data_IF_326900415288
#
_entry.id   IF_326900415288
#
_cell.length_a   1.000
_cell.length_b   1.000
_cell.length_c   1.000
_cell.angle_alpha   90.00
_cell.angle_beta   90.00
_cell.angle_gamma   90.00
#
_symmetry.space_group_name_H-M   'P 1'
#
loop_
_entity.id
_entity.type
_entity.pdbx_description
1 polymer ?
#
# COMPACT_ATOMS: atom_id res chain seq x y z
N UNK A 1 16.94 -9.77 -15.98
CA UNK A 1 16.56 -10.35 -14.92
C UNK A 1 15.93 -8.90 -13.58
N UNK A 2 15.49 -8.75 -13.07
CA UNK A 2 15.25 -8.19 -11.79
C UNK A 2 16.42 -8.14 -11.14
N UNK A 3 16.73 -7.09 -10.38
CA UNK A 3 18.00 -6.48 -9.56
C UNK A 3 17.28 -7.18 -8.37
N UNK A 4 18.27 -8.65 -7.68
CA UNK A 4 17.79 -9.14 -6.69
C UNK A 4 16.60 -8.03 -5.53
N UNK A 5 16.89 -7.52 -4.97
CA UNK A 5 16.22 -6.37 -3.98
C UNK A 5 14.76 -6.28 -4.41
N UNK A 6 14.64 -5.50 -5.76
CA UNK A 6 13.42 -5.55 -6.46
C UNK A 6 12.78 -6.98 -6.24
N UNK A 7 13.15 -8.04 -6.52
CA UNK A 7 12.31 -9.38 -6.40
C UNK A 7 12.05 -9.95 -5.18
N UNK A 8 12.99 -9.31 -4.14
CA UNK A 8 12.74 -9.55 -2.77
C UNK A 8 11.94 -9.29 -2.36
N UNK A 9 11.69 -7.82 -2.75
CA UNK A 9 10.70 -6.96 -2.12
C UNK A 9 8.68 -7.39 -2.23
N UNK A 10 9.19 -7.42 -3.96
CA UNK A 10 7.78 -8.08 -4.55
C UNK A 10 7.31 -9.45 -4.36
N UNK A 11 8.25 -10.52 -3.75
CA UNK A 11 7.97 -11.90 -3.35
C UNK A 11 7.85 -11.45 -1.76
N UNK A 12 8.17 -10.62 -1.47
CA UNK A 12 8.00 -10.31 0.44
C UNK A 12 6.65 -9.98 0.23
N UNK A 13 5.77 -8.93 -0.31
CA UNK A 13 4.46 -8.49 -0.84
C UNK A 13 3.77 -9.72 -1.13
N UNK A 14 3.72 -10.59 -2.23
CA UNK A 14 3.28 -11.25 -2.43
C UNK A 14 2.40 -12.70 -1.33
N UNK A 15 3.70 -12.76 -0.82
CA UNK A 15 3.62 -13.91 0.50
C UNK A 15 3.21 -13.01 1.81
N UNK A 16 2.69 -12.24 1.82
CA UNK A 16 2.36 -10.91 2.82
C UNK A 16 0.33 -11.29 2.69
N UNK A 17 0.33 -11.02 1.52
CA UNK A 17 -0.97 -11.25 0.45
C UNK A 17 -1.34 -12.51 0.64
N UNK A 18 -0.36 -13.49 0.35
CA UNK A 18 -0.97 -14.88 0.55
C UNK A 18 -1.43 -15.47 1.81
N UNK A 19 -0.74 -14.81 2.71
CA UNK A 19 -1.26 -14.97 4.61
C UNK A 19 -1.87 -14.50 4.80
N UNK A 20 -2.62 -13.94 4.10
CA UNK A 20 -3.89 -12.74 4.69
C UNK A 20 -5.16 -13.82 4.46
N UNK A 21 -5.64 -14.53 5.27
CA UNK A 21 -6.86 -15.65 5.27
C UNK A 21 -8.30 -14.53 5.00
N UNK A 22 -8.21 -13.13 5.37
CA UNK A 22 -9.24 -12.52 5.33
C UNK A 22 -9.87 -11.81 3.72
N UNK A 23 -9.04 -11.51 2.99
CA UNK A 23 -9.31 -11.11 1.63
C UNK A 23 -9.53 -11.73 0.42
N UNK A 24 -10.24 -11.83 -0.38
CA UNK A 24 -9.77 -12.48 -1.58
C UNK A 24 -8.83 -11.05 -3.06
N UNK A 25 -8.45 -11.65 -3.38
CA UNK A 25 -7.57 -10.48 -4.16
C UNK A 25 -8.49 -10.31 -5.73
N UNK A 26 -9.12 -9.38 -5.62
CA UNK A 26 -9.25 -9.12 -7.10
C UNK A 26 -8.63 -8.63 -8.05
N UNK A 27 -7.30 -8.01 -7.48
CA UNK A 27 -6.32 -7.70 -8.91
C UNK A 27 -5.39 -7.86 -8.27
N UNK A 28 -3.93 -8.50 -8.66
CA UNK A 28 -2.61 -8.53 -8.41
C UNK A 28 -1.64 -8.12 -9.66
N UNK A 29 -1.31 -6.97 -9.96
CA UNK A 29 -0.14 -6.75 -10.71
C UNK A 29 0.65 -5.95 -10.42
N UNK A 30 2.00 -6.39 -10.98
CA UNK A 30 3.15 -6.17 -11.01
C UNK A 30 3.95 -5.20 -12.75
N UNK A 31 4.00 -3.68 -12.82
CA UNK A 31 4.28 -3.46 -14.01
C UNK A 31 5.75 -3.40 -13.73
N UNK A 32 6.34 -4.28 -14.83
CA UNK A 32 8.00 -4.41 -14.31
C UNK A 32 8.23 -3.28 -15.53
N UNK A 33 8.83 -1.24 -15.17
CA UNK A 33 9.23 -0.69 -15.99
C UNK A 33 10.80 -1.02 -16.40
N UNK A 34 11.93 -1.22 -15.65
CA UNK A 34 12.82 -1.61 -15.76
C UNK A 34 13.36 -2.83 -14.68
N UNK A 35 14.96 -3.04 -14.77
CA UNK A 35 15.48 -4.09 -13.86
C UNK A 35 15.44 -3.13 -12.16
N UNK A 36 14.81 -2.35 -12.21
CA UNK A 36 15.44 -1.33 -10.79
C UNK A 36 13.95 -0.38 -10.59
N UNK A 37 12.56 -0.59 -11.75
CA UNK A 37 11.60 0.10 -11.18
C UNK A 37 10.57 -1.02 -11.36
N UNK A 38 9.88 -0.63 -10.55
CA UNK A 38 8.63 -1.57 -11.44
C UNK A 38 7.50 -0.23 -10.11
N UNK A 39 5.88 -0.67 -11.17
CA UNK A 39 4.88 -0.09 -10.19
C UNK A 39 4.02 -1.35 -9.91
N UNK A 40 3.65 -1.64 -8.51
CA UNK A 40 2.42 -2.55 -7.91
C UNK A 40 1.18 -1.73 -7.80
N UNK A 41 0.10 -2.67 -8.31
CA UNK A 41 -1.16 -1.88 -7.91
C UNK A 41 -1.84 -3.83 -8.17
N UNK A 42 -2.24 -3.37 -6.48
CA UNK A 42 -2.98 -4.34 -5.81
C UNK A 42 -4.82 -3.91 -5.69
N UNK A 43 -5.69 -4.91 -5.65
CA UNK A 43 -6.69 -4.74 -5.03
C UNK A 43 -7.25 -5.81 -4.53
N UNK A 44 -7.78 -5.99 -2.70
CA UNK A 44 -8.25 -6.89 -1.87
C UNK A 44 -9.36 -6.70 -1.51
N UNK A 45 -10.22 -7.34 -1.80
CA UNK A 45 -11.48 -7.57 -0.87
C UNK A 45 -11.63 -8.27 0.49
N UNK A 46 -12.47 -7.53 1.31
CA UNK A 46 -12.29 -8.02 2.54
C UNK A 46 -14.00 -7.99 3.00
N UNK A 47 -13.99 -9.49 3.90
CA UNK A 47 -15.94 -9.42 3.79
C UNK A 47 -16.56 -9.01 2.60
N UNK A 48 -16.26 -9.45 1.57
CA UNK A 48 -16.89 -9.47 -0.29
C UNK A 48 -17.11 -8.01 -0.35
N UNK A 49 -16.97 -6.54 0.88
CA UNK A 49 -17.75 -5.60 0.15
C UNK A 49 -16.41 -4.57 0.38
N UNK A 50 -15.67 -4.44 1.41
CA UNK A 50 -14.65 -3.52 1.73
C UNK A 50 -13.78 -3.59 0.77
N UNK A 51 -12.98 -2.81 0.16
CA UNK A 51 -12.00 -2.79 -1.07
C UNK A 51 -10.71 -2.34 -0.55
N UNK A 52 -9.48 -2.86 -0.58
CA UNK A 52 -8.21 -1.92 -0.02
C UNK A 52 -7.72 -2.00 -1.16
N UNK A 53 -7.32 -1.06 -2.10
CA UNK A 53 -6.39 -0.95 -3.25
C UNK A 53 -4.96 -0.30 -2.81
N UNK A 54 -3.83 -1.36 -3.08
CA UNK A 54 -2.40 -0.61 -2.48
C UNK A 54 -1.71 -0.23 -4.46
N UNK A 55 -1.19 0.87 -4.26
CA UNK A 55 -1.09 1.58 -4.99
C UNK A 55 1.02 1.90 -4.80
N UNK A 56 1.87 1.16 -5.42
CA UNK A 56 3.18 1.80 -5.16
C UNK A 56 4.15 2.23 -6.40
N UNK A 57 4.65 3.29 -6.50
CA UNK A 57 5.87 3.40 -7.24
C UNK A 57 6.92 3.01 -7.09
N UNK A 58 7.56 2.11 -7.12
CA UNK A 58 9.12 1.53 -6.73
C UNK A 58 10.46 1.41 -7.54
N UNK A 59 11.44 2.24 -6.90
CA UNK A 59 12.37 2.59 -7.60
C UNK A 59 13.73 2.11 -6.33
N UNK A 60 14.83 1.11 -7.14
CA UNK A 60 15.94 0.92 -6.79
C UNK A 60 16.90 2.10 -6.93
N UNK A 61 17.63 3.09 -5.80
CA UNK A 61 18.60 3.86 -5.92
C UNK A 61 19.58 3.46 -5.39
N UNK A 62 21.12 3.77 -5.98
CA UNK A 62 22.28 2.95 -4.75
C UNK A 62 22.25 2.55 -4.27
N UNK A 63 21.48 0.87 -4.69
CA UNK A 63 21.29 -0.49 -3.91
C UNK A 63 20.82 -0.41 -2.86
N UNK A 64 19.24 0.74 -2.35
CA UNK A 64 18.54 0.98 -1.20
C UNK A 64 16.71 0.94 -2.06
N UNK A 65 16.20 0.28 -1.64
CA UNK A 65 14.84 0.28 -2.28
C UNK A 65 14.47 1.92 -1.76
N UNK A 66 13.65 2.43 -2.73
CA UNK A 66 12.45 3.97 -2.58
C UNK A 66 11.40 3.71 -3.28
N UNK A 67 10.33 4.74 -2.69
CA UNK A 67 9.18 5.04 -3.02
C UNK A 67 9.27 6.01 -3.80
N UNK A 68 8.80 6.45 -4.57
CA UNK A 68 8.34 7.35 -5.84
C UNK A 68 7.42 7.93 -5.07
N UNK A 69 6.36 7.20 -5.02
CA UNK A 69 4.75 7.39 -4.56
C UNK A 69 4.40 6.28 -4.17
N UNK A 70 3.24 5.95 -2.97
CA UNK A 70 2.32 5.11 -2.68
C UNK A 70 1.07 5.88 -2.29
N UNK A 71 -0.17 4.57 -2.49
CA UNK A 71 -1.06 4.72 -2.07
C UNK A 71 -2.00 3.94 -1.28
N UNK A 72 -2.57 3.65 -0.26
CA UNK A 72 -3.14 2.62 0.50
C UNK A 72 -4.41 3.03 0.83
N UNK A 73 -5.47 2.67 0.17
CA UNK A 73 -6.94 2.94 0.19
C UNK A 73 -7.99 2.12 0.89
N UNK A 74 -8.12 2.02 2.34
CA UNK A 74 -9.63 0.98 2.34
C UNK A 74 -10.53 1.91 2.60
N UNK A 75 -12.11 1.42 1.58
CA UNK A 75 -13.19 1.70 1.40
C UNK A 75 -14.36 0.86 1.73
N UNK A 76 -15.00 1.25 2.28
CA UNK A 76 -16.87 0.09 2.43
C UNK A 76 -17.28 0.19 1.51
N UNK A 77 -18.39 -0.24 1.42
CA UNK A 77 -19.28 -0.79 0.87
C UNK A 77 -20.29 0.06 -0.48
N UNK A 78 -19.73 1.61 -0.10
CA UNK A 78 -20.35 2.47 -0.23
C UNK A 78 -19.50 3.62 -1.04
N UNK A 79 -18.16 3.18 -1.33
CA UNK A 79 -17.38 3.42 -1.33
C UNK A 79 -17.07 4.99 -0.32
N UNK A 80 -17.42 5.17 0.90
CA UNK A 80 -16.57 6.06 2.21
C UNK A 80 -15.35 5.29 2.39
N UNK A 81 -14.37 6.47 2.90
CA UNK A 81 -13.44 6.17 3.12
C UNK A 81 -13.01 5.88 4.63
N UNK A 82 -12.47 4.44 4.48
CA UNK A 82 -12.67 3.73 6.32
C UNK A 82 -10.72 4.47 6.42
N UNK A 83 -9.82 4.60 5.85
CA UNK A 83 -8.50 4.93 6.23
C UNK A 83 -8.01 5.13 4.76
N UNK A 84 -6.77 5.98 4.31
CA UNK A 84 -5.75 6.45 3.40
C UNK A 84 -4.54 6.79 3.86
N UNK A 85 -3.47 5.97 3.63
CA UNK A 85 -1.81 6.09 3.55
C UNK A 85 -1.73 6.81 2.20
N UNK A 86 -0.74 7.84 1.99
CA UNK A 86 -0.29 8.02 0.89
C UNK A 86 0.63 9.34 1.23
N UNK A 87 1.63 9.35 -0.01
CA UNK A 87 2.43 10.35 0.26
C UNK A 87 2.64 11.87 -0.62
N UNK A 88 1.36 12.03 -0.94
CA UNK A 88 0.88 12.99 -2.15
C UNK A 88 1.61 14.67 -1.16
N UNK A 89 1.87 15.45 -1.20
CA UNK A 89 2.90 16.54 -0.91
C UNK A 89 1.87 17.98 -0.55
N UNK A 90 0.20 16.91 0.04
CA UNK A 90 -0.33 18.13 0.42
C UNK A 90 -0.29 19.02 2.11
N UNK A 91 0.43 18.29 2.81
CA UNK A 91 0.10 18.58 4.35
C UNK A 91 1.38 18.75 4.83
N UNK A 92 1.94 20.00 4.70
CA UNK A 92 3.34 20.66 5.01
C UNK A 92 3.76 20.88 5.82
N UNK A 93 2.74 21.23 7.31
CA UNK A 93 2.39 21.47 8.66
C UNK A 93 2.92 19.85 9.16
N UNK A 94 2.58 18.84 8.64
CA UNK A 94 2.99 17.19 9.59
C UNK A 94 3.94 17.46 9.47
N UNK A 95 4.30 16.82 10.82
CA UNK A 95 5.95 16.19 11.18
C UNK A 95 6.63 15.02 10.51
N UNK A 96 5.14 14.31 9.77
CA UNK A 96 5.79 13.68 8.67
C UNK A 96 5.69 13.29 7.11
N UNK A 97 5.63 14.44 7.25
CA UNK A 97 5.36 14.83 5.65
C UNK A 97 6.65 14.40 4.59
N UNK A 98 6.15 13.74 3.88
CA UNK A 98 4.67 13.69 2.83
C UNK A 98 4.17 13.18 3.08
N UNK A 99 4.15 12.14 3.88
CA UNK A 99 3.57 10.90 4.74
C UNK A 99 2.82 11.17 5.42
N UNK A 100 1.53 10.54 5.29
CA UNK A 100 0.55 11.47 6.04
C UNK A 100 -0.80 10.36 6.18
N UNK A 101 -1.66 9.68 7.03
CA UNK A 101 -2.85 9.11 6.97
C UNK A 101 -4.29 9.78 6.80
N UNK A 102 -5.19 9.62 6.18
CA UNK A 102 -6.35 10.03 5.69
C UNK A 102 -7.10 9.27 6.85
N UNK A 103 -7.86 9.85 7.58
CA UNK A 103 -9.41 8.78 8.69
C UNK A 103 -10.65 9.93 7.75
N UNK A 104 -11.78 9.34 7.70
CA UNK A 104 -13.30 9.22 7.89
C UNK A 104 -13.32 11.12 7.97
N UNK A 105 -12.55 11.95 8.76
CA UNK A 105 -13.12 12.99 9.06
C UNK A 105 -11.84 14.14 9.24
N UNK A 106 -10.45 13.14 9.29
CA UNK A 106 -9.15 13.96 9.88
C UNK A 106 -8.09 13.39 8.80
N UNK A 107 -6.91 14.12 9.28
CA UNK A 107 -5.70 13.92 8.68
C UNK A 107 -4.45 13.95 9.68
N UNK A 108 -3.73 12.98 9.72
CA UNK A 108 -2.65 12.97 10.67
C UNK A 108 -1.46 12.58 10.39
N UNK A 109 -0.38 12.92 11.09
CA UNK A 109 0.81 12.54 10.58
C UNK A 109 0.96 11.04 11.13
N UNK A 110 2.14 10.16 9.88
CA UNK A 110 1.97 9.20 10.16
C UNK A 110 3.02 8.84 8.95
N UNK A 111 4.11 8.06 9.32
CA UNK A 111 5.25 7.83 8.34
C UNK A 111 4.34 6.26 7.46
N UNK A 112 5.09 6.04 6.07
CA UNK A 112 4.47 5.06 5.47
C UNK A 112 4.68 4.03 5.86
N UNK A 113 3.20 3.00 6.43
CA UNK A 113 3.28 1.88 6.99
C UNK A 113 3.98 0.70 6.03
N UNK A 114 4.61 -0.31 6.69
CA UNK A 114 4.56 -1.24 5.86
C UNK A 114 3.06 -2.20 5.76
N UNK A 115 3.31 -2.89 4.08
CA UNK A 115 1.82 -3.57 4.09
C UNK A 115 1.54 -4.59 4.57
N UNK A 116 2.22 -5.10 5.64
CA UNK A 116 1.73 -5.98 7.01
C UNK A 116 0.98 -5.39 8.03
N UNK A 117 0.94 -4.01 8.13
CA UNK A 117 0.58 -3.19 9.10
C UNK A 117 -0.59 -2.72 8.27
N UNK A 118 -0.56 -2.77 7.33
CA UNK A 118 -2.20 -2.42 6.63
C UNK A 118 -2.85 -3.39 6.47
N UNK A 119 -2.56 -4.86 6.16
CA UNK A 119 -3.42 -5.43 6.00
C UNK A 119 -4.20 -6.29 7.33
N UNK A 120 -2.85 -6.32 8.53
CA UNK A 120 -3.36 -6.04 9.38
C UNK A 120 -4.54 -5.07 10.15
N UNK A 121 -4.18 -4.00 9.81
CA UNK A 121 -5.25 -2.76 10.26
C UNK A 121 -6.70 -3.58 9.43
N UNK A 122 -7.28 -3.72 7.81
CA UNK A 122 -7.63 -3.80 7.55
C UNK A 122 -8.38 -5.40 8.15
N UNK A 123 -7.74 -6.13 8.26
CA UNK A 123 -8.36 -7.06 9.04
C UNK A 123 -8.57 -6.87 10.41
N UNK A 124 -7.89 -6.33 11.18
CA UNK A 124 -9.16 -6.00 12.64
C UNK A 124 -9.94 -5.04 12.77
N UNK A 125 -10.32 -3.69 11.77
CA UNK A 125 -10.89 -3.42 11.67
C UNK A 125 -12.22 -3.78 10.93
N UNK A 126 -12.36 -5.08 10.23
CA UNK A 126 -13.09 -6.16 9.56
C UNK A 126 -13.59 -7.51 10.21
N UNK A 127 -12.76 -7.57 11.43
CA UNK A 127 -13.44 -8.93 12.19
C UNK A 127 -14.77 -9.12 12.78
#
# INVERSE_FOLDING_TARGET
MLLKLLSDYLNQVEQAIVQCENAYVERYQEEILTSQRANLRIRLRFKQTHLLEINEAIVITDNYLEFLDYRYHLQDEKNNLVFRYDSTPHFPNLSTFPHHKHLPNDVISCHKPEINQVLKEATELLR
#
